data_IF_768913934134
#
_entry.id   IF_768913934134
#
_cell.length_a   1.000
_cell.length_b   1.000
_cell.length_c   1.000
_cell.angle_alpha   90.00
_cell.angle_beta   90.00
_cell.angle_gamma   90.00
#
_symmetry.space_group_name_H-M   'P 1'
#
loop_
_entity.id
_entity.type
_entity.pdbx_description
1 polymer ?
#
# COMPACT_ATOMS: atom_id res chain seq x y z
N UNK A 1 0.88 -5.68 -7.64
CA UNK A 1 -0.30 -6.59 -7.90
C UNK A 1 0.22 -8.39 -7.98
N UNK A 2 -0.69 -9.45 -7.77
CA UNK A 2 -0.25 -10.40 -8.03
C UNK A 2 0.61 -10.66 -9.42
N UNK A 3 1.54 -11.39 -9.36
CA UNK A 3 1.92 -12.21 -10.52
C UNK A 3 1.37 -13.31 -10.89
N UNK A 4 0.86 -14.21 -10.51
CA UNK A 4 0.30 -15.10 -10.29
C UNK A 4 -0.71 -15.06 -11.15
N UNK A 5 -1.74 -15.94 -11.91
CA UNK A 5 -2.87 -15.87 -12.60
C UNK A 5 -4.37 -16.81 -11.20
N UNK A 6 -3.98 -16.88 -10.30
CA UNK A 6 -4.76 -17.49 -9.37
C UNK A 6 -4.29 -17.80 -8.15
N UNK A 7 -5.19 -17.29 -6.90
CA UNK A 7 -4.82 -17.66 -5.43
C UNK A 7 -5.68 -18.76 -4.65
N UNK A 8 -5.17 -19.14 -3.48
CA UNK A 8 -6.49 -20.00 -2.82
C UNK A 8 -7.01 -19.37 -2.48
N UNK A 9 -8.26 -19.76 -1.71
CA UNK A 9 -9.23 -18.97 -1.05
C UNK A 9 -8.85 -19.19 0.45
N UNK A 10 -8.34 -20.86 0.76
CA UNK A 10 -8.36 -21.06 2.17
C UNK A 10 -6.94 -20.07 3.15
N UNK A 11 -6.24 -19.62 2.56
CA UNK A 11 -5.13 -18.47 3.55
C UNK A 11 -6.40 -17.17 3.92
N UNK A 12 -6.98 -16.62 3.00
CA UNK A 12 -7.96 -15.56 3.25
C UNK A 12 -8.97 -15.57 4.18
N UNK A 13 -9.26 -16.71 3.82
CA UNK A 13 -11.29 -17.39 4.53
C UNK A 13 -11.16 -17.62 5.99
N UNK A 14 -10.70 -16.26 7.21
CA UNK A 14 -10.94 -16.27 8.66
C UNK A 14 -12.26 -16.49 8.87
N UNK A 15 -13.59 -16.76 8.24
CA UNK A 15 -14.70 -16.53 8.52
C UNK A 15 -15.48 -17.90 8.23
N UNK A 16 -16.52 -18.30 8.98
CA UNK A 16 -17.02 -19.15 8.85
C UNK A 16 -18.17 -19.08 7.93
N UNK A 17 -18.56 -18.53 7.40
CA UNK A 17 -19.66 -18.02 6.20
C UNK A 17 -18.95 -17.60 5.02
N UNK A 18 -18.79 -18.64 4.09
CA UNK A 18 -18.21 -18.35 2.75
C UNK A 18 -18.87 -17.64 2.17
N UNK A 19 -20.34 -17.38 2.23
CA UNK A 19 -21.52 -16.17 1.21
C UNK A 19 -20.75 -15.00 1.53
N UNK A 20 -20.41 -14.25 2.96
CA UNK A 20 -20.30 -13.34 3.59
C UNK A 20 -18.89 -12.67 2.97
N UNK A 21 -18.50 -13.70 2.87
CA UNK A 21 -16.75 -12.93 2.24
C UNK A 21 -16.30 -12.57 0.60
N UNK A 22 -17.55 -13.30 -0.15
CA UNK A 22 -18.05 -13.43 -1.16
C UNK A 22 -18.92 -11.84 -1.84
N UNK A 23 -19.79 -11.69 -0.69
CA UNK A 23 -20.32 -10.55 -0.75
C UNK A 23 -19.72 -9.34 -0.30
N UNK A 24 -18.46 -9.23 0.20
CA UNK A 24 -17.34 -8.60 1.08
C UNK A 24 -16.85 -7.97 -0.60
N UNK A 25 -15.96 -9.12 -0.92
CA UNK A 25 -15.39 -8.86 -1.85
C UNK A 25 -16.09 -8.24 -3.25
N UNK A 26 -17.06 -8.54 -3.72
CA UNK A 26 -18.15 -7.65 -4.82
C UNK A 26 -18.35 -6.43 -4.39
N UNK A 27 -18.37 -5.91 -3.04
CA UNK A 27 -18.76 -4.34 -2.39
C UNK A 27 -17.37 -3.94 -2.98
N UNK A 28 -15.73 -4.38 -2.71
CA UNK A 28 -14.99 -3.93 -2.13
C UNK A 28 -14.39 -3.13 -3.96
N UNK A 29 -14.93 -4.60 -4.68
CA UNK A 29 -14.53 -4.42 -6.31
C UNK A 29 -15.16 -2.89 -6.83
N UNK A 30 -16.76 -3.23 -6.50
CA UNK A 30 -17.93 -2.12 -6.86
C UNK A 30 -17.27 -0.67 -6.04
N UNK A 31 -16.50 -0.40 -5.32
CA UNK A 31 -16.42 0.46 -4.55
C UNK A 31 -14.88 1.06 -4.85
N UNK A 32 -13.87 0.12 -5.19
CA UNK A 32 -12.77 0.49 -4.65
C UNK A 32 -12.12 0.42 -6.02
N UNK A 33 -12.50 -0.51 -7.63
CA UNK A 33 -12.17 -0.86 -8.99
C UNK A 33 -11.66 0.74 -9.54
N UNK A 34 -11.80 1.36 -9.35
CA UNK A 34 -11.41 2.57 -10.13
C UNK A 34 -10.61 2.98 -9.25
N UNK A 35 -10.33 3.19 -7.93
CA UNK A 35 -9.07 4.00 -7.43
C UNK A 35 -8.16 2.97 -7.37
N UNK A 36 -8.40 1.31 -7.44
CA UNK A 36 -7.44 0.54 -7.79
C UNK A 36 -6.83 0.20 -9.13
N UNK A 37 -7.67 0.98 -10.64
CA UNK A 37 -6.95 1.17 -11.87
C UNK A 37 -6.25 2.51 -11.30
N UNK A 38 -6.52 3.41 -11.09
CA UNK A 38 -6.25 5.09 -10.87
C UNK A 38 -4.63 4.60 -10.08
N UNK A 39 -4.31 3.59 -9.28
CA UNK A 39 -3.07 3.95 -8.95
C UNK A 39 -1.82 3.18 -9.59
N UNK A 40 -2.78 2.61 -10.55
CA UNK A 40 -1.18 2.07 -11.43
C UNK A 40 -1.88 2.83 -12.48
N UNK A 41 -2.64 3.67 -13.10
CA UNK A 41 -2.45 4.71 -14.09
C UNK A 41 -2.40 6.46 -13.67
N UNK A 42 -2.08 6.65 -12.96
CA UNK A 42 -1.62 8.00 -12.18
C UNK A 42 -0.49 7.99 -11.22
N UNK A 43 0.75 8.10 -11.76
CA UNK A 43 2.22 8.21 -10.94
C UNK A 43 2.08 8.97 -9.34
N UNK A 44 1.38 10.03 -9.32
CA UNK A 44 1.04 11.12 -8.74
C UNK A 44 -0.01 10.47 -7.81
N UNK A 45 -1.14 10.15 -7.93
CA UNK A 45 -1.88 9.78 -7.24
C UNK A 45 -1.13 8.21 -6.51
N UNK A 46 -0.28 7.62 -7.07
CA UNK A 46 0.55 6.89 -6.10
C UNK A 46 1.43 7.16 -5.14
N UNK A 47 1.99 8.39 -5.39
CA UNK A 47 3.05 9.20 -4.43
C UNK A 47 2.34 9.66 -3.60
N UNK A 48 1.03 10.29 -3.76
CA UNK A 48 0.37 10.89 -2.77
C UNK A 48 -0.17 9.66 -1.91
N UNK A 49 -1.12 8.46 -2.03
CA UNK A 49 -1.00 6.90 -1.16
C UNK A 49 -0.31 6.86 -0.31
N UNK A 50 1.19 6.72 -1.13
CA UNK A 50 2.15 6.46 -0.48
C UNK A 50 2.67 7.61 1.10
N UNK A 51 2.78 8.59 0.52
CA UNK A 51 2.83 9.88 1.75
C UNK A 51 1.70 9.41 3.08
N UNK A 52 0.76 9.58 2.26
CA UNK A 52 -0.87 9.40 3.03
C UNK A 52 0.11 8.32 4.24
N UNK A 53 0.12 7.55 3.57
CA UNK A 53 0.65 5.91 4.43
C UNK A 53 1.54 5.86 4.95
N UNK A 54 2.73 6.84 5.19
CA UNK A 54 4.23 7.00 5.43
C UNK A 54 3.53 7.93 6.95
N UNK A 55 2.31 9.16 6.74
CA UNK A 55 2.04 9.99 7.83
C UNK A 55 1.43 9.07 9.03
N UNK A 56 0.23 7.71 8.97
CA UNK A 56 -0.39 7.43 9.64
C UNK A 56 0.86 6.21 11.01
N UNK A 57 2.37 6.30 10.44
CA UNK A 57 2.62 5.51 11.42
C UNK A 57 3.51 6.42 12.02
N UNK A 58 3.65 8.25 11.51
CA UNK A 58 4.35 8.84 12.39
C UNK A 58 3.60 9.39 13.59
N UNK A 59 2.27 9.20 13.86
CA UNK A 59 1.11 10.39 14.84
C UNK A 59 1.67 9.61 16.13
N UNK A 60 2.25 8.21 16.70
CA UNK A 60 2.43 7.85 17.66
C UNK A 60 3.36 9.47 18.87
N UNK A 61 2.99 10.14 19.68
CA UNK A 61 3.28 10.43 20.90
C UNK A 61 4.96 9.70 21.11
N UNK A 62 5.83 10.67 21.15
CA UNK A 62 7.09 10.65 21.57
C UNK A 62 6.96 10.25 23.19
N UNK A 63 7.08 9.62 23.53
CA UNK A 63 7.09 9.45 25.33
C UNK A 63 8.42 9.63 25.42
N UNK A 64 8.58 11.18 26.09
CA UNK A 64 9.85 11.78 26.31
C UNK A 64 10.88 11.00 26.77
N UNK A 65 11.98 10.17 26.49
CA UNK A 65 13.77 10.01 26.20
C UNK A 65 14.22 10.16 25.19
N UNK A 66 15.33 10.44 25.27
CA UNK A 66 16.48 10.99 24.29
C UNK A 66 17.45 9.31 23.90
N UNK A 67 17.00 9.32 23.26
CA UNK A 67 17.25 8.42 22.40
C UNK A 67 18.24 8.84 21.24
N UNK A 68 19.27 8.88 21.38
CA UNK A 68 20.33 9.72 20.43
C UNK A 68 20.89 8.82 19.25
N UNK A 69 20.20 7.82 18.71
CA UNK A 69 20.65 6.85 17.78
C UNK A 69 19.59 6.28 16.51
N UNK A 70 18.72 7.04 16.67
CA UNK A 70 18.38 7.33 15.20
C UNK A 70 17.95 8.48 14.47
N UNK A 71 19.50 8.90 14.13
CA UNK A 71 19.62 10.00 12.90
C UNK A 71 20.58 8.79 11.59
N UNK A 72 20.03 8.14 11.13
CA UNK A 72 20.45 7.51 9.69
C UNK A 72 19.26 7.83 8.78
N UNK A 73 19.88 9.07 7.97
CA UNK A 73 19.59 8.89 6.47
C UNK A 73 18.03 8.61 5.85
N UNK A 74 16.92 9.13 6.18
CA UNK A 74 15.29 8.78 5.48
C UNK A 74 15.61 9.43 4.10
N UNK A 75 16.52 10.44 3.18
CA UNK A 75 16.32 11.07 2.56
C UNK A 75 16.41 10.67 1.04
N UNK A 76 18.10 9.70 1.05
CA UNK A 76 18.70 9.38 -0.33
C UNK A 76 17.71 8.23 -0.52
N UNK A 77 17.04 7.51 0.24
CA UNK A 77 17.32 6.05 0.08
C UNK A 77 14.99 6.86 -1.12
N UNK A 78 14.56 7.97 -0.58
CA UNK A 78 13.16 7.95 -1.09
C UNK A 78 13.38 8.55 -2.40
N UNK A 79 14.90 8.60 -2.88
CA UNK A 79 14.82 9.28 -4.73
C UNK A 79 14.89 8.07 -5.38
N UNK A 80 15.38 7.01 -5.01
CA UNK A 80 16.22 5.66 -6.00
C UNK A 80 14.95 5.03 -6.58
N UNK A 81 13.72 4.96 -5.18
CA UNK A 81 12.45 3.92 -5.52
C UNK A 81 11.77 4.67 -6.37
N UNK A 82 11.48 6.15 -6.38
CA UNK A 82 10.78 6.92 -7.61
C UNK A 82 11.29 6.96 -8.88
N UNK A 83 12.75 7.02 -8.84
CA UNK A 83 13.23 6.79 -10.17
C UNK A 83 13.42 5.35 -10.46
N UNK A 84 13.37 4.57 -9.55
CA UNK A 84 13.07 2.38 -10.07
C UNK A 84 11.25 2.62 -10.32
N UNK A 85 10.48 3.22 -9.79
CA UNK A 85 9.04 3.27 -10.13
C UNK A 85 8.99 4.03 -11.54
N UNK A 86 9.33 5.30 -11.91
CA UNK A 86 9.67 5.86 -13.29
C UNK A 86 9.82 4.71 -14.13
N UNK A 87 11.18 4.57 -14.08
CA UNK A 87 11.53 3.62 -15.23
C UNK A 87 10.88 2.08 -15.31
N UNK A 88 10.06 1.56 -14.55
CA UNK A 88 9.55 0.71 -14.58
C UNK A 88 7.51 0.92 -15.28
N UNK A 89 7.49 2.27 -15.23
CA UNK A 89 6.19 2.72 -16.13
C UNK A 89 6.46 2.97 -17.41
N UNK A 90 7.80 3.48 -17.91
CA UNK A 90 8.45 3.73 -18.92
C UNK A 90 8.61 2.87 -20.64
N UNK A 91 8.65 1.44 -19.68
CA UNK A 91 8.61 0.14 -20.60
C UNK A 91 7.30 -0.54 -20.91
#
# INVERSE_FOLDING_TARGET
MGNEISYPLKPFLVEAAKDAFWDRCLRIINAMSGKMLRINADPHYFTQVFADLKNEGSTLPVTSEPSSLYQSDSAAGNRRWLVALSNAWDR
#
